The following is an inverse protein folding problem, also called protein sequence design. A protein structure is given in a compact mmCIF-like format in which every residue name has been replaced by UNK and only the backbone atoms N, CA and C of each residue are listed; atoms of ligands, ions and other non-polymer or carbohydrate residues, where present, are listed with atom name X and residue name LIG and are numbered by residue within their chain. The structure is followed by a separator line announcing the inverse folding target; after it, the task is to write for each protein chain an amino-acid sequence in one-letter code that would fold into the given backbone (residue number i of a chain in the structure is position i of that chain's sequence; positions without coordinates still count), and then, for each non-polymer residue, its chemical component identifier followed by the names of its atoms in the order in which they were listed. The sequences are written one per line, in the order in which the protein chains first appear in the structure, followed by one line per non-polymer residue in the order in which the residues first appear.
data_IF_688926909885
#
_entry.id   IF_688926909885
#
_cell.length_a   1.000
_cell.length_b   1.000
_cell.length_c   1.000
_cell.angle_alpha   90.00
_cell.angle_beta   90.00
_cell.angle_gamma   90.00
#
_symmetry.space_group_name_H-M   'P 1'
#
loop_
_entity.id
_entity.type
_entity.pdbx_description
1 polymer ?
#
# COMPACT_ATOMS: atom_id res chain seq x y z
N UNK A 1 -5.22 11.11 -8.34
CA UNK A 1 -3.84 12.07 -8.37
C UNK A 1 -2.57 11.35 -9.39
N UNK A 2 -2.08 10.35 -9.57
CA UNK A 2 -1.11 10.21 -9.97
C UNK A 2 -1.30 10.55 -12.00
N UNK A 3 -1.61 9.89 -12.32
CA UNK A 3 -2.72 10.11 -13.70
C UNK A 3 -2.72 11.61 -13.78
N UNK A 4 -3.31 12.16 -12.96
CA UNK A 4 -3.81 13.82 -13.15
C UNK A 4 -2.61 14.69 -13.64
N UNK A 5 -1.34 14.38 -12.60
CA UNK A 5 -0.01 15.00 -12.26
C UNK A 5 0.90 14.82 -13.85
N UNK A 6 0.86 13.44 -14.24
CA UNK A 6 1.10 12.73 -15.56
C UNK A 6 0.64 13.47 -16.93
N UNK A 7 -0.33 13.78 -17.16
CA UNK A 7 -1.40 14.72 -17.73
C UNK A 7 -0.74 15.79 -18.25
N UNK A 8 -0.12 16.26 -17.43
CA UNK A 8 -0.20 18.42 -17.86
C UNK A 8 1.72 18.08 -17.91
N UNK A 9 2.36 16.95 -18.41
CA UNK A 9 4.03 17.07 -18.56
C UNK A 9 3.85 17.40 -19.88
N UNK A 10 4.77 18.54 -20.31
CA UNK A 10 5.43 18.38 -21.67
C UNK A 10 5.32 17.35 -23.08
N UNK A 11 5.99 16.32 -22.42
CA UNK A 11 5.51 15.10 -23.53
C UNK A 11 4.11 14.63 -23.90
N UNK A 12 3.22 15.00 -23.30
CA UNK A 12 1.80 14.81 -23.76
C UNK A 12 1.27 16.02 -24.51
N UNK A 13 1.99 16.77 -24.15
CA UNK A 13 1.26 17.94 -25.40
C UNK A 13 2.15 18.08 -26.28
N UNK A 14 3.34 17.60 -26.15
CA UNK A 14 4.81 17.40 -27.60
C UNK A 14 3.68 15.87 -28.81
N UNK A 15 3.19 14.97 -27.96
CA UNK A 15 2.70 13.88 -28.37
C UNK A 15 0.84 14.30 -29.13
N UNK A 16 0.51 15.24 -28.84
CA UNK A 16 -0.83 15.98 -29.18
C UNK A 16 -0.75 16.84 -30.10
N UNK A 17 0.41 17.10 -30.18
CA UNK A 17 0.72 18.27 -31.33
C UNK A 17 0.99 17.90 -32.70
N UNK A 18 1.58 16.51 -32.94
CA UNK A 18 1.63 15.60 -33.86
C UNK A 18 0.83 14.87 -33.94
N UNK A 19 -0.67 14.86 -33.53
CA UNK A 19 -1.30 14.39 -34.31
C UNK A 19 -1.93 12.63 -33.46
N UNK A 20 -0.99 12.60 -32.00
CA UNK A 20 -1.20 11.22 -31.77
C UNK A 20 -2.96 11.05 -31.50
N UNK A 21 -3.48 10.11 -30.96
CA UNK A 21 -4.95 9.69 -30.78
C UNK A 21 -4.74 9.63 -29.11
N UNK A 22 -5.90 10.08 -28.40
CA UNK A 22 -6.00 10.07 -27.06
C UNK A 22 -5.58 8.81 -26.01
N UNK A 23 -6.41 7.57 -26.90
CA UNK A 23 -5.79 6.06 -26.36
C UNK A 23 -4.34 6.05 -26.65
N UNK A 24 -3.64 6.02 -27.66
CA UNK A 24 -2.25 6.38 -27.58
C UNK A 24 -1.44 6.39 -26.84
N UNK A 25 -1.83 7.86 -26.10
CA UNK A 25 -0.94 8.72 -25.25
C UNK A 25 -1.47 7.98 -24.00
N UNK A 26 -2.48 7.61 -23.86
CA UNK A 26 -2.85 6.80 -22.78
C UNK A 26 -2.04 5.34 -22.12
N UNK A 27 -1.75 4.43 -23.01
CA UNK A 27 -1.30 3.63 -23.45
C UNK A 27 0.25 3.51 -23.72
N UNK A 28 0.85 4.58 -24.09
CA UNK A 28 1.93 4.28 -25.08
C UNK A 28 3.11 5.68 -23.49
N UNK A 29 1.84 6.82 -23.32
CA UNK A 29 3.11 7.66 -22.44
C UNK A 29 2.65 8.17 -21.09
N UNK A 30 1.20 8.06 -20.98
CA UNK A 30 1.05 8.64 -19.17
C UNK A 30 0.73 6.77 -18.29
N UNK A 31 0.56 5.74 -19.25
CA UNK A 31 0.48 4.36 -17.92
C UNK A 31 1.56 4.03 -17.22
N UNK A 32 2.54 3.67 -18.44
CA UNK A 32 3.88 2.99 -18.22
C UNK A 32 5.18 4.24 -17.53
N UNK A 33 4.85 5.72 -17.52
CA UNK A 33 5.23 6.93 -16.48
C UNK A 33 4.11 6.86 -14.82
N UNK A 34 3.51 6.34 -15.05
CA UNK A 34 2.21 6.71 -14.03
C UNK A 34 2.43 5.34 -12.95
N UNK A 35 2.90 3.73 -13.26
CA UNK A 35 3.27 2.50 -12.64
C UNK A 35 3.61 2.49 -11.77
N UNK A 36 4.47 2.93 -11.71
CA UNK A 36 5.94 3.17 -10.50
C UNK A 36 5.00 3.53 -9.49
N UNK A 37 4.23 5.13 -9.33
CA UNK A 37 3.87 6.22 -8.29
C UNK A 37 2.36 4.79 -8.08
N UNK A 38 1.92 4.31 -8.76
CA UNK A 38 0.85 3.39 -8.78
C UNK A 38 0.52 2.01 -7.82
N UNK A 39 2.19 1.32 -8.10
CA UNK A 39 2.58 0.78 -7.14
C UNK A 39 2.81 0.80 -6.35
N UNK A 40 3.60 1.62 -5.46
CA UNK A 40 4.06 2.54 -4.22
C UNK A 40 2.76 3.06 -3.65
N UNK A 41 1.66 3.93 -4.26
CA UNK A 41 0.33 3.80 -3.69
C UNK A 41 -0.40 2.88 -3.27
N UNK A 42 0.08 1.61 -3.89
CA UNK A 42 -0.84 0.16 -3.55
C UNK A 42 -0.27 -0.33 -2.54
N UNK A 43 1.17 -0.44 -2.28
CA UNK A 43 1.38 -0.90 -1.01
C UNK A 43 1.35 -0.32 0.00
N UNK A 44 1.43 0.88 0.41
CA UNK A 44 1.01 1.94 1.21
C UNK A 44 -0.66 1.87 1.62
N UNK A 45 -1.55 1.43 0.35
CA UNK A 45 -2.75 1.58 1.05
C UNK A 45 -3.11 0.27 1.55
N UNK A 46 -2.31 -0.96 0.96
CA UNK A 46 -2.47 -2.13 1.61
C UNK A 46 -2.09 -2.34 3.07
N UNK A 47 -0.88 -1.65 3.56
CA UNK A 47 -0.15 -1.43 4.62
C UNK A 47 -1.03 -0.66 5.68
N UNK A 48 -2.06 0.19 5.18
CA UNK A 48 -2.79 1.04 6.02
C UNK A 48 -4.36 0.16 5.88
N UNK A 49 -4.34 -0.63 5.18
CA UNK A 49 -5.42 -1.59 5.13
C UNK A 49 -5.51 -2.35 6.00
N UNK A 50 -4.74 -3.54 6.07
CA UNK A 50 -3.79 -4.01 7.49
C UNK A 50 -4.35 -3.52 8.85
N UNK A 51 -3.74 -2.48 8.88
CA UNK A 51 -3.33 -1.79 10.04
C UNK A 51 -5.13 -1.13 10.67
N UNK A 52 -5.76 -0.64 9.89
CA UNK A 52 -7.31 -0.26 9.68
C UNK A 52 -8.30 -1.63 10.04
N UNK A 53 -8.03 -2.34 9.80
CA UNK A 53 -8.83 -3.71 9.85
C UNK A 53 -8.37 -4.27 10.99
N UNK A 54 -6.95 -4.54 11.27
CA UNK A 54 -6.63 -4.99 13.10
C UNK A 54 -7.13 -3.95 14.23
N UNK A 55 -6.92 -2.59 13.57
CA UNK A 55 -7.87 -1.86 15.00
C UNK A 55 -9.17 -2.07 14.77
N UNK A 56 -10.02 -2.89 13.81
CA UNK A 56 -11.02 -2.12 13.70
C UNK A 56 -11.84 -3.81 14.36
N UNK A 57 -11.02 -4.75 14.47
CA UNK A 57 -11.28 -6.24 15.49
C UNK A 57 -11.27 -6.47 16.18
N UNK A 58 -10.04 -5.50 16.59
CA UNK A 58 -9.20 -4.84 18.26
C UNK A 58 -10.51 -4.28 19.10
N UNK A 59 -11.09 -3.40 18.49
CA UNK A 59 -12.23 -2.45 18.88
C UNK A 59 -13.85 -3.61 19.07
N UNK A 60 -13.76 -4.48 18.28
CA UNK A 60 -14.72 -5.65 18.09
C UNK A 60 -15.68 -5.16 16.79
N UNK A 61 -15.60 -4.68 16.10
CA UNK A 61 -16.01 -3.90 14.87
C UNK A 61 -15.69 -4.85 13.81
N UNK A 62 -14.67 -5.28 13.40
CA UNK A 62 -13.83 -6.31 12.72
C UNK A 62 -14.48 -7.99 13.08
N UNK A 63 -13.90 -8.78 12.14
CA UNK A 63 -13.92 -10.15 12.25
C UNK A 63 -13.49 -10.79 14.09
N UNK A 64 -14.41 -11.71 14.22
CA UNK A 64 -14.40 -12.06 15.81
C UNK A 64 -14.22 -13.24 16.09
N UNK A 65 -13.47 -13.77 17.12
CA UNK A 65 -13.33 -15.32 17.59
C UNK A 65 -14.62 -16.19 17.11
N UNK A 66 -14.87 -17.23 16.47
CA UNK A 66 -13.32 -18.53 16.30
C UNK A 66 -12.49 -18.27 14.98
N UNK A 67 -12.89 -16.79 14.29
CA UNK A 67 -11.89 -16.82 13.04
C UNK A 67 -10.57 -16.22 13.54
N UNK A 68 -9.47 -16.69 12.83
CA UNK A 68 -8.12 -16.45 13.33
C UNK A 68 -7.73 -15.31 12.72
N UNK A 69 -7.86 -13.69 13.25
CA UNK A 69 -7.59 -12.71 13.18
C UNK A 69 -6.24 -12.06 14.48
N UNK A 70 -5.41 -10.96 13.93
CA UNK A 70 -4.35 -10.60 14.33
C UNK A 70 -4.79 -9.63 15.77
N UNK A 71 -5.95 -8.69 15.41
CA UNK A 71 -6.60 -7.56 15.91
C UNK A 71 -7.37 -8.03 16.97
N UNK A 72 -8.37 -9.50 16.54
CA UNK A 72 -8.88 -9.97 17.44
C UNK A 72 -8.23 -10.71 18.58
N UNK A 73 -7.35 -11.02 18.14
CA UNK A 73 -6.05 -11.55 19.10
C UNK A 73 -5.60 -10.99 19.96
N UNK A 74 -5.43 -9.67 19.53
CA UNK A 74 -4.96 -8.86 20.47
C UNK A 74 -6.30 -8.07 21.24
N UNK A 75 -6.92 -8.08 21.10
CA UNK A 75 -8.47 -7.44 22.00
C UNK A 75 -8.49 -9.06 22.98
N UNK A 76 -8.37 -9.89 22.50
CA UNK A 76 -8.23 -10.65 23.81
C UNK A 76 -7.34 -11.19 24.30
N UNK A 77 -5.80 -11.16 23.92
CA UNK A 77 -4.57 -11.00 24.73
C UNK A 77 -4.55 -9.87 26.09
N UNK A 78 -4.95 -8.66 25.78
CA UNK A 78 -5.42 -7.79 26.25
C UNK A 78 -6.01 -7.74 28.02
N UNK A 79 -6.55 -8.73 28.06
CA UNK A 79 -7.00 -9.45 29.34
C UNK A 79 -6.03 -10.42 30.24
N UNK A 80 -5.17 -10.45 29.78
CA UNK A 80 -4.07 -11.57 29.79
C UNK A 80 -2.67 -10.58 29.99
N UNK A 81 -2.77 -9.66 29.92
CA UNK A 81 -1.73 -9.08 29.66
C UNK A 81 -0.53 -8.72 30.59
N UNK A 82 -0.49 -9.25 31.87
CA UNK A 82 0.14 -9.24 33.16
C UNK A 82 0.55 -10.66 33.48
N UNK A 83 -0.17 -11.86 32.70
CA UNK A 83 0.38 -13.14 33.40
C UNK A 83 1.14 -13.73 32.18
N UNK A 84 -0.11 -13.19 31.16
CA UNK A 84 0.78 -13.88 29.88
C UNK A 84 0.80 -12.72 28.19
N UNK A 85 1.67 -12.16 28.12
CA UNK A 85 1.85 -11.05 27.41
C UNK A 85 2.15 -11.48 25.89
N UNK A 86 2.79 -12.55 25.76
CA UNK A 86 2.82 -13.10 24.45
C UNK A 86 1.85 -12.66 24.12
N UNK A 87 0.22 -13.26 24.06
CA UNK A 87 -0.90 -13.26 23.57
C UNK A 87 -1.41 -12.14 23.15
N UNK A 88 -0.45 -11.01 23.63
CA UNK A 88 -0.66 -9.59 22.73
C UNK A 88 0.57 -9.28 21.82
N UNK A 89 1.89 -9.98 22.37
CA UNK A 89 3.03 -9.17 21.60
C UNK A 89 3.41 -9.86 20.78
N UNK A 90 2.91 -11.17 20.41
CA UNK A 90 3.17 -11.98 18.93
C UNK A 90 2.25 -11.49 17.42
N UNK A 91 1.07 -11.43 17.80
CA UNK A 91 0.21 -10.59 16.76
C UNK A 91 0.53 -9.33 16.99
N UNK A 92 0.73 -8.47 17.94
CA UNK A 92 1.68 -7.28 17.49
C UNK A 92 2.87 -7.36 16.65
N UNK A 93 3.61 -8.03 16.84
CA UNK A 93 4.63 -8.28 16.15
C UNK A 93 4.45 -8.92 14.09
N UNK A 94 3.31 -9.68 14.91
CA UNK A 94 3.26 -10.50 13.24
C UNK A 94 2.65 -8.98 12.12
N UNK A 95 1.49 -7.74 12.85
CA UNK A 95 1.41 -7.08 11.94
C UNK A 95 2.20 -6.06 11.62
N UNK A 96 3.42 -5.97 12.89
CA UNK A 96 4.45 -4.39 12.30
C UNK A 96 5.53 -5.84 11.71
N UNK A 97 5.82 -6.65 11.71
CA UNK A 97 6.47 -7.46 10.29
C UNK A 97 6.04 -7.10 9.31
N UNK A 98 4.37 -7.49 9.39
CA UNK A 98 3.60 -7.58 7.37
C UNK A 98 3.61 -6.11 7.21
N UNK A 99 3.20 -5.15 8.02
CA UNK A 99 3.10 -3.66 7.40
C UNK A 99 4.76 -3.07 8.03
N UNK A 100 5.89 -3.34 7.86
CA UNK A 100 6.86 -2.91 7.49
C UNK A 100 7.59 -3.61 6.25
N UNK A 101 7.40 -4.81 6.38
CA UNK A 101 7.42 -5.69 4.77
C UNK A 101 6.89 -5.02 3.62
N UNK A 102 5.36 -4.94 3.66
CA UNK A 102 4.59 -4.07 2.75
C UNK A 102 5.18 -2.71 2.29
N UNK A 103 6.22 -2.14 3.31
CA UNK A 103 6.51 -0.50 3.34
C UNK A 103 8.08 -0.89 2.36
N UNK A 104 8.56 -1.61 2.76
CA UNK A 104 10.35 -1.73 2.10
C UNK A 104 10.08 -2.57 0.54
N UNK A 105 9.08 -3.49 0.31
CA UNK A 105 8.51 -3.95 -0.90
C UNK A 105 7.89 -2.55 -1.79
N UNK A 106 7.34 -1.28 -1.28
CA UNK A 106 7.14 -0.49 -1.69
C UNK A 106 8.18 0.51 -2.30
N UNK A 107 9.08 0.61 -1.20
CA UNK A 107 10.08 1.49 -1.49
C UNK A 107 11.23 0.66 -2.75
N UNK A 108 11.04 -0.29 -2.80
CA UNK A 108 12.31 -0.91 -3.45
C UNK A 108 11.48 -0.94 -4.53
N UNK A 109 10.46 -1.37 -4.97
CA UNK A 109 9.82 -1.19 -6.35
C UNK A 109 9.83 0.45 -7.18
N UNK A 110 9.40 1.44 -6.27
CA UNK A 110 9.52 2.71 -6.72
C UNK A 110 10.95 2.65 -6.84
N UNK A 111 12.08 2.49 -6.37
CA UNK A 111 13.40 2.88 -6.60
C UNK A 111 13.78 1.77 -8.09
N UNK A 112 13.39 0.44 -7.85
CA UNK A 112 13.22 -0.07 -9.62
C UNK A 112 12.70 0.07 -11.00
N UNK A 113 11.32 1.04 -10.76
CA UNK A 113 11.05 1.37 -12.06
C UNK A 113 10.77 3.22 -11.68
N UNK A 114 11.36 3.93 -10.81
CA UNK A 114 11.70 4.91 -11.26
C UNK A 114 12.72 5.64 -12.44
N UNK A 115 12.16 5.99 -13.88
CA UNK A 115 12.79 5.96 -14.64
C UNK A 115 14.02 7.26 -14.17
N UNK A 116 14.08 7.93 -12.99
CA UNK A 116 14.98 9.42 -13.33
C UNK A 116 16.25 8.80 -12.63
N UNK A 117 16.16 7.45 -11.85
CA UNK A 117 17.69 6.78 -11.37
C UNK A 117 18.60 6.21 -11.86
N UNK A 118 17.87 6.44 -13.90
CA UNK A 118 18.76 5.45 -14.75
C UNK A 118 19.71 6.49 -15.47
N UNK A 119 20.39 7.26 -14.74
CA UNK A 119 21.46 7.91 -15.50
C UNK A 119 22.79 7.35 -15.19
#
# INVERSE_FOLDING_TARGET
AAVMSTREQEFVEAARAIGANNWRIIVHHILPNSISSLIVQATLAMAGAIISASALSFLGFGIQAPLPEWGAMLSTGRRYIRTEPYLTVIPGLAIMVVVYALNVVGDGLRDCLDPRLKK
#
